data_IF_878871826856
#
_entry.id   IF_878871826856
#
_cell.length_a   1.000
_cell.length_b   1.000
_cell.length_c   1.000
_cell.angle_alpha   90.00
_cell.angle_beta   90.00
_cell.angle_gamma   90.00
#
_symmetry.space_group_name_H-M   'P 1'
#
loop_
_entity.id
_entity.type
_entity.pdbx_description
1 polymer ?
#
# COMPACT_ATOMS: atom_id res chain seq x y z
N UNK A 1 -2.74 -34.68 10.44
CA UNK A 1 -2.22 -33.21 9.57
C UNK A 1 -3.32 -32.40 9.54
N UNK A 2 -2.80 -30.87 10.27
CA UNK A 2 -3.97 -29.59 10.52
C UNK A 2 -4.11 -29.42 8.83
N UNK A 3 -5.11 -28.95 8.42
CA UNK A 3 -5.34 -28.31 7.62
C UNK A 3 -5.17 -26.91 7.63
N UNK A 4 -3.89 -26.74 6.87
CA UNK A 4 -3.58 -25.05 7.18
C UNK A 4 -4.69 -24.37 6.33
N UNK A 5 -5.19 -23.23 7.61
CA UNK A 5 -6.13 -22.66 7.11
C UNK A 5 -5.93 -21.75 6.01
N UNK A 6 -6.07 -21.75 4.91
CA UNK A 6 -5.57 -20.34 3.59
C UNK A 6 -5.75 -18.58 4.60
N UNK A 7 -4.26 -18.10 4.57
CA UNK A 7 -4.15 -16.87 4.58
C UNK A 7 -4.92 -15.85 3.98
N UNK A 8 -5.01 -15.03 4.63
CA UNK A 8 -5.84 -13.61 4.21
C UNK A 8 -4.98 -12.47 3.96
N UNK A 9 -5.53 -11.62 3.10
CA UNK A 9 -4.84 -10.32 3.01
C UNK A 9 -5.49 -9.39 2.26
N UNK A 10 -5.55 -8.36 3.20
CA UNK A 10 -6.81 -6.85 2.72
C UNK A 10 -5.95 -5.97 2.24
N UNK A 11 -6.22 -5.65 0.84
CA UNK A 11 -5.43 -4.71 -0.18
C UNK A 11 -6.19 -3.54 -0.53
N UNK A 12 -6.03 -2.15 -0.20
CA UNK A 12 -6.80 -1.58 -0.18
C UNK A 12 -6.67 -0.91 -1.42
N UNK A 13 -6.79 0.34 -2.01
CA UNK A 13 -6.93 0.96 -3.57
C UNK A 13 -6.81 -0.39 -4.91
N UNK A 14 -7.51 -1.46 -4.34
CA UNK A 14 -7.85 -2.53 -5.37
C UNK A 14 -7.90 -2.70 -6.60
N UNK A 15 -8.74 -1.33 -6.92
CA UNK A 15 -9.47 -1.76 -8.28
C UNK A 15 -8.57 -1.61 -9.45
N UNK A 16 -7.71 -0.79 -9.35
CA UNK A 16 -6.14 -0.46 -11.04
C UNK A 16 -4.82 -0.69 -9.92
N UNK A 17 -4.15 -0.35 -11.19
CA UNK A 17 -2.96 -0.51 -10.66
C UNK A 17 -2.11 -1.42 -9.59
N UNK A 18 -1.11 -0.64 -8.94
CA UNK A 18 -0.72 -1.63 -7.96
C UNK A 18 -1.53 -2.41 -7.27
N UNK A 19 -2.31 -2.00 -6.57
CA UNK A 19 -3.23 -2.50 -5.76
C UNK A 19 -4.03 -4.04 -6.46
N UNK A 20 -4.16 -3.74 -8.02
CA UNK A 20 -4.71 -4.85 -8.93
C UNK A 20 -3.45 -6.06 -8.69
N UNK A 21 -2.65 -5.46 -9.47
CA UNK A 21 -1.31 -6.74 -9.26
C UNK A 21 -1.06 -7.02 -7.98
N UNK A 22 -1.26 -6.44 -6.85
CA UNK A 22 -1.00 -6.81 -5.82
C UNK A 22 -2.03 -7.89 -5.37
N UNK A 23 -3.37 -7.91 -6.07
CA UNK A 23 -4.29 -8.73 -5.21
C UNK A 23 -4.44 -9.93 -6.06
N UNK A 24 -4.00 -9.97 -7.23
CA UNK A 24 -3.49 -11.35 -8.33
C UNK A 24 -2.28 -12.18 -7.61
N UNK A 25 -0.84 -11.23 -6.90
CA UNK A 25 0.16 -11.38 -6.74
C UNK A 25 -0.33 -12.63 -5.38
N UNK A 26 -1.44 -12.48 -4.55
CA UNK A 26 -1.57 -12.87 -3.22
C UNK A 26 -2.47 -13.77 -3.61
N UNK A 27 -3.34 -13.90 -4.74
CA UNK A 27 -3.81 -14.97 -5.47
C UNK A 27 -3.16 -16.32 -5.75
N UNK A 28 -2.36 -15.65 -6.45
CA UNK A 28 -0.90 -16.76 -7.06
C UNK A 28 -0.65 -17.19 -6.03
N UNK A 29 -0.37 -16.59 -4.54
CA UNK A 29 0.68 -17.49 -3.30
C UNK A 29 -0.79 -18.18 -2.77
N UNK A 30 -1.94 -18.28 -3.01
CA UNK A 30 -3.01 -19.36 -2.61
C UNK A 30 -3.44 -18.45 -1.36
N UNK A 31 -3.69 -17.28 -1.32
CA UNK A 31 -4.37 -16.24 -0.31
C UNK A 31 -5.91 -16.08 -0.71
N UNK A 32 -6.65 -15.86 0.47
CA UNK A 32 -8.14 -15.24 -0.19
C UNK A 32 -8.07 -13.63 0.32
N UNK A 33 -8.31 -12.78 -0.49
CA UNK A 33 -8.35 -11.66 -0.57
C UNK A 33 -9.52 -10.68 -0.23
N UNK A 34 -9.52 -9.49 0.45
CA UNK A 34 -10.60 -8.88 0.24
C UNK A 34 -10.15 -7.46 -0.30
N UNK A 35 -10.29 -7.17 -1.18
CA UNK A 35 -10.26 -5.79 -2.02
C UNK A 35 -10.88 -4.97 -1.91
N UNK A 36 -10.42 -4.03 -1.34
CA UNK A 36 -10.87 -2.35 -1.15
C UNK A 36 -10.84 -1.35 -1.99
N UNK A 37 -11.57 -0.62 -2.82
CA UNK A 37 -11.81 0.63 -3.19
C UNK A 37 -13.10 1.44 -3.85
N UNK A 38 -12.55 2.21 -3.57
CA UNK A 38 -14.36 3.51 -4.48
C UNK A 38 -15.13 2.74 -5.22
N UNK A 39 -14.65 2.28 -6.12
CA UNK A 39 -15.40 2.17 -7.43
C UNK A 39 -14.63 0.24 -7.84
N UNK A 40 -14.90 -1.05 -6.75
CA UNK A 40 -13.98 -2.05 -6.51
C UNK A 40 -15.51 -2.77 -7.80
N UNK A 41 -15.44 -3.44 -8.83
CA UNK A 41 -16.70 -4.27 -9.09
C UNK A 41 -16.92 -5.71 -8.60
N UNK A 42 -17.57 -6.49 -7.95
CA UNK A 42 -17.73 -7.94 -7.49
C UNK A 42 -16.85 -8.58 -7.98
N UNK A 43 -15.83 -9.54 -7.24
CA UNK A 43 -15.53 -10.69 -8.16
C UNK A 43 -15.76 -11.67 -8.29
N UNK A 44 -15.27 -12.32 -9.77
CA UNK A 44 -16.10 -13.59 -9.82
C UNK A 44 -14.83 -14.83 -9.21
N UNK A 45 -13.90 -14.54 -8.60
CA UNK A 45 -13.12 -15.54 -7.53
C UNK A 45 -13.58 -15.37 -6.79
N UNK A 46 -14.12 -16.68 -5.91
CA UNK A 46 -14.90 -17.27 -4.47
C UNK A 46 -13.84 -16.77 -3.41
N UNK A 47 -12.90 -16.74 -3.97
CA UNK A 47 -11.38 -16.19 -2.34
C UNK A 47 -11.11 -14.55 -2.75
N UNK A 48 -12.47 -14.01 -3.45
CA UNK A 48 -12.14 -12.40 -3.51
C UNK A 48 -13.21 -11.64 -2.85
N UNK A 49 -12.94 -11.20 -1.84
CA UNK A 49 -13.97 -10.45 -1.35
C UNK A 49 -13.78 -9.20 -1.77
N UNK A 50 -14.80 -8.18 -2.44
CA UNK A 50 -14.62 -6.83 -2.82
C UNK A 50 -15.96 -6.01 -1.45
N UNK A 51 -14.97 -5.01 -1.40
CA UNK A 51 -15.65 -4.20 -0.60
C UNK A 51 -15.55 -2.55 -0.79
N UNK A 52 -16.76 -1.82 -1.75
CA UNK A 52 -16.73 -0.70 -2.07
C UNK A 52 -16.64 0.21 -0.96
N UNK A 53 -15.78 1.47 -0.99
CA UNK A 53 -16.14 2.50 -0.20
C UNK A 53 -15.05 3.50 -0.34
N UNK A 54 -14.96 4.76 0.24
CA UNK A 54 -13.83 5.97 0.90
C UNK A 54 -12.85 4.89 2.12
N UNK A 55 -11.78 4.93 1.67
CA UNK A 55 -10.80 4.54 2.64
C UNK A 55 -10.44 5.65 4.36
N UNK A 56 -10.76 6.94 3.95
CA UNK A 56 -11.15 8.32 4.45
C UNK A 56 -11.92 7.99 5.26
N UNK A 57 -13.12 7.35 5.23
CA UNK A 57 -13.99 6.72 6.18
C UNK A 57 -14.36 5.67 7.01
N UNK A 58 -14.14 5.71 7.99
CA UNK A 58 -13.17 4.15 9.14
C UNK A 58 -14.64 3.70 8.98
N UNK A 59 -15.84 3.94 8.60
CA UNK A 59 -17.15 2.87 8.66
C UNK A 59 -16.59 1.44 7.27
N UNK A 60 -15.50 2.66 6.19
CA UNK A 60 -14.91 1.24 4.88
C UNK A 60 -13.73 0.62 5.75
N UNK A 61 -13.16 0.62 6.84
CA UNK A 61 -12.24 -0.34 7.61
C UNK A 61 -12.56 -0.91 8.03
N UNK A 62 -14.07 -0.53 8.61
CA UNK A 62 -14.76 -1.88 9.67
C UNK A 62 -15.21 -2.29 8.95
N UNK A 63 -16.18 -2.29 8.21
CA UNK A 63 -16.61 -3.48 6.64
C UNK A 63 -15.46 -4.15 5.81
N UNK A 64 -14.39 -3.70 5.90
CA UNK A 64 -13.24 -4.55 5.25
C UNK A 64 -12.83 -5.44 6.01
N UNK A 65 -12.59 -5.23 7.01
CA UNK A 65 -11.52 -5.74 8.38
C UNK A 65 -13.05 -7.31 8.55
N UNK A 66 -14.03 -6.74 8.81
CA UNK A 66 -15.58 -7.63 9.07
C UNK A 66 -15.77 -8.68 8.38
N UNK A 67 -15.37 -8.03 6.96
CA UNK A 67 -15.61 -9.48 5.40
C UNK A 67 -14.26 -10.18 5.66
N UNK A 68 -13.37 -9.69 5.84
CA UNK A 68 -12.11 -10.69 6.36
C UNK A 68 -12.07 -11.72 7.25
N UNK A 69 -13.09 -11.61 8.43
CA UNK A 69 -13.18 -12.61 9.52
C UNK A 69 -14.35 -13.13 9.54
N UNK A 70 -15.71 -12.68 8.79
CA UNK A 70 -17.01 -13.29 8.40
C UNK A 70 -16.70 -14.50 7.34
N UNK A 71 -16.01 -13.71 6.19
CA UNK A 71 -16.00 -14.62 5.15
C UNK A 71 -14.88 -15.67 4.89
N UNK A 72 -13.36 -15.63 5.97
CA UNK A 72 -12.13 -16.02 6.14
C UNK A 72 -12.35 -16.73 7.56
N UNK A 73 -12.64 -15.95 8.47
CA UNK A 73 -12.28 -16.33 9.67
C UNK A 73 -10.77 -15.64 10.12
N UNK A 74 -9.88 -15.18 9.47
CA UNK A 74 -8.84 -14.40 9.85
C UNK A 74 -8.76 -13.08 9.17
N UNK A 75 -7.36 -13.00 9.42
CA UNK A 75 -6.73 -11.36 8.54
C UNK A 75 -5.14 -11.35 8.54
N UNK A 76 -4.29 -11.61 7.72
CA UNK A 76 -2.98 -11.97 7.74
C UNK A 76 -2.27 -11.22 7.53
N UNK A 77 -2.66 -10.68 6.47
CA UNK A 77 -2.05 -9.29 5.95
C UNK A 77 -2.84 -8.40 5.13
N UNK A 78 -1.69 -6.98 5.53
CA UNK A 78 -2.37 -5.77 5.20
C UNK A 78 -1.19 -5.07 4.21
N UNK A 79 -2.28 -4.65 3.04
CA UNK A 79 -1.22 -3.73 1.84
C UNK A 79 -2.22 -2.28 2.21
N UNK A 80 -1.66 -0.86 2.54
CA UNK A 80 -2.06 0.17 2.49
C UNK A 80 -1.25 0.71 1.15
N UNK A 81 -2.32 0.18 -0.11
CA UNK A 81 -1.99 1.14 -1.35
C UNK A 81 -2.88 2.23 -1.94
N UNK A 82 -3.95 2.61 -1.18
CA UNK A 82 -4.87 3.44 -1.36
C UNK A 82 -4.07 4.93 -1.12
N UNK A 83 -4.09 5.43 -2.40
CA UNK A 83 -3.35 6.84 -2.22
C UNK A 83 -3.36 7.76 -3.09
N UNK A 84 -3.62 9.13 -3.28
CA UNK A 84 -3.44 9.68 -4.08
C UNK A 84 -2.62 11.19 -4.09
N UNK A 85 -2.15 11.37 -5.47
CA UNK A 85 -1.09 12.40 -6.00
C UNK A 85 -1.64 13.81 -6.49
N UNK A 86 -1.22 14.27 -6.28
CA UNK A 86 -0.99 15.94 -6.87
C UNK A 86 0.31 16.35 -6.78
N UNK A 87 0.73 17.05 -8.01
CA UNK A 87 1.75 17.74 -8.33
C UNK A 87 1.80 18.72 -8.35
N UNK A 88 1.83 20.11 -7.35
CA UNK A 88 1.46 21.64 -7.66
C UNK A 88 2.82 22.28 -6.97
N UNK A 89 3.17 23.66 -7.71
CA UNK A 89 3.85 24.53 -6.45
C UNK A 89 3.24 24.86 -4.90
N UNK A 90 3.66 24.67 -3.92
CA UNK A 90 3.51 24.25 -2.13
C UNK A 90 2.36 25.62 -2.27
N UNK A 91 2.78 26.86 -2.66
CA UNK A 91 1.33 27.75 -2.48
C UNK A 91 0.05 27.70 -3.41
N UNK A 92 0.60 26.60 -4.25
CA UNK A 92 -1.06 26.47 -5.06
C UNK A 92 -2.02 25.40 -4.81
N UNK A 93 -1.63 25.17 -3.81
CA UNK A 93 -2.00 23.82 -3.08
C UNK A 93 -3.21 24.57 -2.22
N UNK A 94 -4.78 24.38 -2.57
CA UNK A 94 -6.19 24.42 -2.22
C UNK A 94 -6.26 23.91 -0.66
N UNK A 95 -7.55 23.92 0.28
CA UNK A 95 -7.30 23.52 1.50
C UNK A 95 -7.85 22.33 1.33
N UNK A 96 -8.91 22.21 -0.22
CA UNK A 96 -9.59 20.71 -0.93
C UNK A 96 -7.87 20.13 -1.22
N UNK A 97 -7.56 20.08 -1.37
CA UNK A 97 -6.55 19.32 -2.16
C UNK A 97 -6.07 18.75 -0.68
N UNK A 98 -5.33 19.39 0.20
CA UNK A 98 -4.40 19.05 1.55
C UNK A 98 -5.88 18.16 2.21
N UNK A 99 -7.11 18.37 2.26
CA UNK A 99 -8.11 17.51 3.15
C UNK A 99 -8.32 16.30 2.11
N UNK A 100 -7.93 16.22 0.92
CA UNK A 100 -8.11 15.26 0.15
C UNK A 100 -6.82 14.07 0.22
N UNK A 101 -6.13 14.76 -0.15
CA UNK A 101 -4.54 13.81 0.29
C UNK A 101 -4.53 13.73 1.68
N UNK A 102 -4.55 14.38 3.04
CA UNK A 102 -4.67 14.00 4.12
C UNK A 102 -5.64 12.63 4.75
N UNK A 103 -6.94 12.99 3.63
CA UNK A 103 -7.83 12.17 4.06
C UNK A 103 -7.88 10.36 3.66
N UNK A 104 -7.41 10.31 2.16
CA UNK A 104 -6.87 9.17 1.69
C UNK A 104 -5.96 8.56 2.22
N UNK A 105 -4.56 9.41 2.39
CA UNK A 105 -3.04 9.17 2.60
C UNK A 105 -3.07 8.69 4.39
N UNK A 106 -3.25 9.38 4.80
CA UNK A 106 -3.57 9.64 6.57
C UNK A 106 -4.27 8.86 7.18
N UNK A 107 -5.27 9.14 7.00
CA UNK A 107 -6.89 9.01 7.82
C UNK A 107 -7.33 7.37 7.72
N UNK A 108 -7.12 7.00 6.29
CA UNK A 108 -6.90 5.62 5.56
C UNK A 108 -6.28 5.06 6.20
N UNK A 109 -5.06 5.07 5.93
CA UNK A 109 -3.81 4.17 6.74
C UNK A 109 -4.11 3.84 7.96
N UNK A 110 -4.37 5.46 8.93
CA UNK A 110 -4.33 5.04 10.14
C UNK A 110 -6.27 4.41 10.61
N UNK A 111 -7.39 4.50 10.03
CA UNK A 111 -8.24 3.44 10.25
C UNK A 111 -8.35 2.15 9.69
N UNK A 112 -7.24 1.68 8.76
CA UNK A 112 -7.38 0.30 8.42
C UNK A 112 -6.30 -0.33 8.84
N UNK A 113 -5.19 0.40 9.52
CA UNK A 113 -3.99 -0.18 9.60
C UNK A 113 -4.72 -0.32 11.48
N UNK A 114 -4.85 0.20 12.11
CA UNK A 114 -5.31 -0.01 13.62
C UNK A 114 -5.99 -1.27 13.62
N UNK A 115 -7.42 -1.21 12.83
CA UNK A 115 -8.25 -1.95 13.01
C UNK A 115 -7.86 -3.68 12.19
N UNK A 116 -6.57 -3.60 11.42
CA UNK A 116 -6.19 -4.76 10.51
C UNK A 116 -4.75 -5.21 12.14
N UNK A 117 -4.08 -4.63 12.87
CA UNK A 117 -3.41 -5.01 13.40
C UNK A 117 -4.31 -5.54 14.98
N UNK A 118 -5.01 -4.25 14.74
CA UNK A 118 -5.89 -5.14 16.53
C UNK A 118 -6.25 -6.82 15.90
N UNK A 119 -6.82 -6.82 14.61
CA UNK A 119 -7.13 -8.31 14.15
C UNK A 119 -6.34 -9.31 14.39
N UNK A 120 -4.93 -8.75 14.07
CA UNK A 120 -3.87 -9.61 14.12
C UNK A 120 -3.30 -10.13 15.55
N UNK A 121 -3.57 -9.52 16.19
CA UNK A 121 -3.39 -9.39 17.67
C UNK A 121 -4.38 -10.45 18.24
N UNK A 122 -5.85 -10.09 18.25
CA UNK A 122 -6.89 -11.13 18.77
C UNK A 122 -6.97 -12.55 18.13
N UNK A 123 -6.11 -12.79 17.24
CA UNK A 123 -6.29 -14.11 16.58
C UNK A 123 -4.89 -14.66 17.12
N UNK A 124 -3.70 -14.17 17.78
CA UNK A 124 -3.05 -14.62 17.86
C UNK A 124 -1.82 -15.25 16.98
N UNK A 125 -1.80 -15.49 16.07
CA UNK A 125 -0.94 -15.70 14.57
C UNK A 125 0.03 -14.69 14.03
N UNK A 126 0.13 -13.36 14.72
CA UNK A 126 0.68 -12.26 13.96
C UNK A 126 0.32 -12.12 13.09
N UNK A 127 1.07 -11.53 12.34
CA UNK A 127 0.69 -11.03 11.16
C UNK A 127 1.64 -10.18 10.45
N UNK A 128 1.42 -9.42 8.53
CA UNK A 128 2.22 -8.52 8.10
C UNK A 128 1.31 -7.41 7.79
N UNK A 129 1.94 -5.80 7.78
CA UNK A 129 1.73 -4.78 7.58
C UNK A 129 2.58 -4.40 6.44
N UNK A 130 2.36 -3.60 4.98
CA UNK A 130 2.75 -3.15 4.08
C UNK A 130 2.54 -2.02 3.65
N UNK A 131 3.23 -1.08 3.38
CA UNK A 131 2.54 0.19 2.79
C UNK A 131 3.02 0.90 1.47
N UNK A 132 2.51 1.30 0.53
CA UNK A 132 3.14 2.01 -0.30
C UNK A 132 3.35 3.51 -0.31
N UNK A 133 4.21 3.66 -0.45
CA UNK A 133 5.04 5.25 -0.09
C UNK A 133 5.52 5.92 -1.81
N UNK A 134 6.56 6.44 -1.57
CA UNK A 134 7.13 7.18 -3.05
C UNK A 134 8.21 6.83 -2.74
N UNK A 135 9.51 7.36 -3.63
CA UNK A 135 11.04 7.58 -3.28
C UNK A 135 10.82 9.42 -3.62
N UNK A 136 9.91 9.75 -3.70
CA UNK A 136 9.93 11.52 -3.69
C UNK A 136 9.84 11.58 -2.53
N UNK A 137 9.93 11.04 -1.09
CA UNK A 137 10.35 11.08 0.28
C UNK A 137 11.56 11.45 0.28
N UNK A 138 12.64 10.41 0.07
CA UNK A 138 14.36 10.45 0.28
C UNK A 138 14.36 11.19 -1.12
N UNK A 139 13.63 11.55 -2.28
CA UNK A 139 14.84 11.68 -3.48
C UNK A 139 13.69 13.29 -3.92
N UNK A 140 13.96 13.95 -3.59
CA UNK A 140 12.50 15.34 -4.33
C UNK A 140 12.94 15.55 -4.85
N UNK A 141 12.21 15.82 -6.40
CA UNK A 141 12.50 16.87 -7.14
C UNK A 141 11.61 18.18 -8.01
N UNK A 142 12.19 19.08 -7.71
CA UNK A 142 12.13 20.07 -8.57
C UNK A 142 11.23 20.49 -9.70
N UNK A 143 11.00 19.55 -10.59
CA UNK A 143 10.03 18.88 -11.84
C UNK A 143 8.88 18.31 -11.29
N UNK A 144 8.91 17.41 -10.19
CA UNK A 144 7.44 17.10 -9.54
C UNK A 144 7.68 18.00 -7.98
N UNK A 145 6.71 19.07 -8.17
CA UNK A 145 7.13 19.85 -6.56
C UNK A 145 5.17 19.08 -6.36
N UNK A 146 5.66 18.09 -4.92
CA UNK A 146 4.97 17.25 -4.68
C UNK A 146 5.29 17.39 -3.01
N UNK A 147 5.21 18.52 -2.18
CA UNK A 147 5.21 18.78 -1.31
C UNK A 147 4.08 17.64 -0.28
N UNK A 148 2.57 17.38 -0.47
CA UNK A 148 1.84 17.02 0.36
C UNK A 148 1.97 15.44 -0.25
N UNK A 149 2.68 15.23 -0.91
CA UNK A 149 2.73 13.75 -1.49
C UNK A 149 3.88 13.09 -0.24
N UNK A 150 4.85 14.24 -0.02
CA UNK A 150 6.51 13.95 0.76
C UNK A 150 5.72 14.14 2.25
N UNK A 151 4.88 14.83 2.79
CA UNK A 151 4.62 15.28 3.72
C UNK A 151 3.85 14.05 4.19
N UNK A 152 3.06 13.68 3.50
CA UNK A 152 1.99 12.34 3.95
C UNK A 152 2.59 10.57 3.78
N UNK A 153 3.43 10.75 2.89
CA UNK A 153 4.32 9.33 2.76
C UNK A 153 5.20 9.47 3.56
N UNK A 154 6.15 10.36 3.99
CA UNK A 154 7.24 10.39 4.64
C UNK A 154 6.87 10.41 5.97
N UNK A 155 5.27 10.52 6.17
CA UNK A 155 4.57 10.59 7.71
C UNK A 155 4.60 8.53 7.82
N UNK A 156 3.79 8.07 6.37
CA UNK A 156 4.05 6.98 6.84
C UNK A 156 5.10 5.82 6.43
N UNK A 157 6.17 6.17 6.52
CA UNK A 157 7.22 5.62 6.46
C UNK A 157 8.11 5.90 7.95
N UNK A 158 8.12 6.98 8.43
CA UNK A 158 8.27 6.89 9.96
C UNK A 158 7.22 5.91 10.93
N UNK A 159 5.65 6.26 10.66
CA UNK A 159 4.95 5.47 10.71
C UNK A 159 5.45 3.86 10.70
N UNK A 160 5.77 3.39 9.41
CA UNK A 160 6.19 1.71 9.41
C UNK A 160 7.18 1.26 10.28
N UNK A 161 7.89 2.07 10.34
CA UNK A 161 9.56 1.97 11.65
C UNK A 161 8.72 2.28 13.17
N UNK A 162 7.58 2.92 13.24
CA UNK A 162 7.56 2.97 14.81
C UNK A 162 6.76 1.47 15.22
N UNK A 163 5.75 1.53 14.31
CA UNK A 163 4.93 0.28 14.52
C UNK A 163 5.69 -1.29 14.49
N UNK A 164 7.00 -0.98 13.55
CA UNK A 164 7.43 -2.78 13.78
C UNK A 164 8.34 -2.62 15.00
N UNK A 165 8.80 -1.60 15.50
CA UNK A 165 9.60 -2.23 16.40
C UNK A 165 8.01 -1.96 17.89
N UNK A 166 7.08 -1.50 18.19
CA UNK A 166 6.34 -1.54 18.93
C UNK A 166 5.30 -3.36 18.94
N UNK A 167 4.92 -3.70 17.74
CA UNK A 167 4.30 -4.88 17.37
C UNK A 167 5.72 -5.91 17.16
N UNK A 168 6.64 -6.08 17.56
CA UNK A 168 7.98 -7.10 16.66
C UNK A 168 7.72 -8.02 17.83
N UNK A 169 7.78 -7.85 18.95
CA UNK A 169 7.60 -8.93 20.07
C UNK A 169 6.44 -9.96 20.48
N UNK A 170 5.35 -9.30 19.10
CA UNK A 170 3.99 -9.91 19.20
C UNK A 170 3.76 -10.34 17.99
N UNK A 171 4.69 -10.89 17.18
CA UNK A 171 4.81 -11.19 15.58
C UNK A 171 3.91 -10.08 14.80
N UNK A 172 3.75 -9.27 14.65
CA UNK A 172 3.47 -8.11 13.75
C UNK A 172 4.77 -7.79 12.98
N UNK A 173 5.02 -7.96 11.96
CA UNK A 173 5.95 -7.48 11.15
C UNK A 173 5.26 -6.39 10.19
N UNK A 174 6.20 -4.90 10.03
CA UNK A 174 5.46 -3.83 9.11
C UNK A 174 6.79 -3.34 8.33
N UNK A 175 6.27 -3.18 7.12
CA UNK A 175 7.51 -2.83 6.05
C UNK A 175 6.87 -1.79 4.80
N UNK A 176 7.73 -0.97 4.43
CA UNK A 176 6.99 -0.41 3.43
C UNK A 176 7.78 -0.54 1.80
N UNK A 177 7.01 -0.27 0.87
CA UNK A 177 7.85 -0.13 -0.50
C UNK A 177 7.70 1.20 -1.15
N UNK A 178 9.02 1.48 -1.51
CA UNK A 178 8.76 3.14 -2.10
C UNK A 178 8.97 2.76 -3.30
N UNK A 179 8.27 3.23 -3.87
CA UNK A 179 8.34 3.02 -5.72
C UNK A 179 8.92 3.85 -6.06
N UNK A 180 9.70 4.54 -7.32
CA UNK A 180 9.47 5.49 -8.26
C UNK A 180 7.79 5.64 -9.12
N UNK A 181 8.18 6.15 -10.18
CA UNK A 181 7.25 6.32 -11.23
C UNK A 181 7.14 4.85 -12.12
N UNK A 182 5.56 4.39 -11.71
CA UNK A 182 5.21 2.89 -12.21
C UNK A 182 4.36 3.20 -13.39
N UNK A 183 4.31 2.85 -14.44
CA UNK A 183 2.99 2.40 -15.20
C UNK A 183 1.85 1.99 -14.87
N UNK A 184 1.17 2.94 -14.26
CA UNK A 184 -0.47 2.69 -14.44
C UNK A 184 -1.02 3.57 -14.81
N UNK A 185 -2.58 3.66 -14.49
CA UNK A 185 -3.65 4.60 -14.72
C UNK A 185 -3.73 6.09 -14.13
N UNK A 186 -2.99 5.96 -13.30
CA UNK A 186 -2.09 7.62 -12.55
C UNK A 186 -1.16 7.97 -13.30
N UNK A 187 -0.41 7.52 -14.78
CA UNK A 187 0.32 8.03 -15.39
C UNK A 187 0.10 8.37 -16.95
N UNK A 188 -0.56 8.69 -17.32
CA UNK A 188 -0.82 9.19 -18.91
C UNK A 188 0.14 8.88 -19.41
N UNK A 189 0.17 7.65 -20.70
CA UNK A 189 1.00 7.49 -21.76
C UNK A 189 2.17 8.56 -22.30
N UNK A 190 1.38 9.86 -22.25
CA UNK A 190 2.03 10.85 -22.98
C UNK A 190 3.01 11.60 -22.49
N UNK A 191 3.26 11.17 -20.79
CA UNK A 191 4.75 11.06 -19.49
C UNK A 191 5.45 10.60 -19.03
N UNK A 192 5.41 9.15 -20.03
CA UNK A 192 6.19 7.92 -19.55
C UNK A 192 7.45 8.34 -19.80
N UNK A 193 8.01 9.10 -21.03
CA UNK A 193 9.31 9.36 -21.33
C UNK A 193 9.68 10.25 -20.34
N UNK A 194 8.94 11.49 -19.91
CA UNK A 194 9.30 12.44 -19.62
C UNK A 194 9.99 11.85 -17.99
N UNK A 195 8.86 10.84 -17.06
CA UNK A 195 9.23 10.33 -16.06
C UNK A 195 9.94 9.31 -15.81
N UNK A 196 10.49 8.14 -17.47
CA UNK A 196 11.19 7.38 -17.65
C UNK A 196 12.73 8.50 -17.13
N UNK A 197 13.03 9.66 -17.28
CA UNK A 197 14.02 10.33 -17.58
C UNK A 197 14.41 10.43 -16.01
N UNK A 198 13.47 10.49 -15.07
CA UNK A 198 13.73 10.54 -13.61
C UNK A 198 14.32 9.70 -12.88
N UNK A 199 14.61 8.26 -13.55
CA UNK A 199 14.81 6.94 -13.14
C UNK A 199 16.35 6.85 -13.34
N UNK A 200 17.50 6.92 -13.00
CA UNK A 200 18.99 6.19 -13.26
C UNK A 200 18.92 5.06 -14.15
N UNK A 201 17.75 4.58 -13.97
CA UNK A 201 17.88 3.04 -15.20
C UNK A 201 17.05 3.28 -16.77
N UNK A 202 16.90 4.69 -16.77
CA UNK A 202 16.03 5.61 -17.88
C UNK A 202 14.61 4.51 -18.46
N UNK A 203 13.91 3.76 -17.50
CA UNK A 203 12.82 3.56 -17.79
C UNK A 203 11.73 3.60 -16.33
N UNK A 204 9.97 3.74 -16.48
CA UNK A 204 9.87 3.53 -15.69
C UNK A 204 9.63 1.92 -15.35
N UNK A 205 9.19 1.91 -13.83
CA UNK A 205 8.89 0.45 -13.40
C UNK A 205 7.52 0.17 -13.93
N UNK A 206 7.12 -1.24 -14.16
CA UNK A 206 6.75 -2.13 -14.37
C UNK A 206 5.77 -2.69 -13.56
N UNK A 207 4.28 -2.87 -13.35
CA UNK A 207 3.48 -3.32 -12.20
C UNK A 207 4.50 -4.46 -11.42
N UNK A 208 4.76 -5.09 -12.44
CA UNK A 208 5.57 -6.51 -11.65
C UNK A 208 6.92 -6.42 -10.55
N UNK A 209 7.52 -4.89 -11.02
CA UNK A 209 8.85 -4.24 -9.91
C UNK A 209 7.90 -3.76 -8.37
N UNK A 210 7.20 -3.57 -8.57
CA UNK A 210 6.56 -3.23 -7.62
C UNK A 210 5.78 -4.71 -6.83
N UNK A 211 5.20 -5.18 -7.13
CA UNK A 211 4.21 -6.09 -6.96
C UNK A 211 5.11 -7.69 -6.23
N UNK A 212 6.44 -7.56 -6.90
CA UNK A 212 7.21 -8.91 -6.64
C UNK A 212 8.01 -7.83 -5.57
N UNK A 213 8.43 -7.12 -5.02
CA UNK A 213 8.68 -6.48 -3.82
C UNK A 213 8.26 -6.33 -2.88
N UNK A 214 6.28 -6.39 -3.01
CA UNK A 214 5.48 -6.44 -1.82
C UNK A 214 5.88 -7.89 -1.27
N UNK A 215 5.74 -9.26 -2.29
CA UNK A 215 5.63 -10.42 -2.46
C UNK A 215 6.92 -10.83 -1.69
N UNK A 216 8.12 -10.07 -1.89
CA UNK A 216 9.56 -10.25 -1.54
C UNK A 216 9.21 -10.37 0.31
N UNK A 217 8.80 -8.74 0.39
CA UNK A 217 8.87 -8.56 2.01
C UNK A 217 7.50 -9.33 2.84
N UNK A 218 6.40 -10.15 2.05
CA UNK A 218 5.72 -11.08 2.52
C UNK A 218 6.57 -12.04 2.91
N UNK A 219 7.09 -12.82 2.27
CA UNK A 219 7.94 -14.39 1.90
C UNK A 219 9.64 -13.80 3.06
N UNK A 220 9.40 -12.54 3.53
CA UNK A 220 11.31 -12.69 4.32
C UNK A 220 10.72 -12.34 5.78
N UNK A 221 10.45 -13.26 6.66
CA UNK A 221 10.04 -13.43 8.02
C UNK A 221 10.65 -12.36 8.68
N UNK A 222 12.27 -12.25 8.40
CA UNK A 222 13.19 -11.65 9.74
C UNK A 222 13.33 -10.14 8.70
N UNK A 223 12.11 -9.90 8.00
CA UNK A 223 12.64 -7.86 7.93
C UNK A 223 11.40 -7.41 8.51
N UNK A 224 11.71 -6.24 8.82
CA UNK A 224 10.74 -5.62 9.86
C UNK A 224 11.14 -4.29 9.83
N UNK A 225 10.44 -3.11 9.62
CA UNK A 225 10.62 -1.65 9.76
C UNK A 225 11.50 -1.37 8.51
N UNK A 226 11.34 -1.76 7.59
CA UNK A 226 12.45 -1.85 5.82
C UNK A 226 11.23 -0.97 5.17
N UNK A 227 11.72 -0.19 4.54
CA UNK A 227 11.53 0.92 3.20
C UNK A 227 12.01 0.39 2.16
N UNK A 228 11.47 -0.96 1.38
CA UNK A 228 12.07 -1.30 0.79
C UNK A 228 12.04 -0.62 -0.97
N UNK A 229 13.17 0.17 -1.47
CA UNK A 229 13.07 1.33 -2.71
C UNK A 229 13.14 0.63 -3.87
N UNK A 230 12.01 0.41 -4.76
CA UNK A 230 11.39 0.52 -6.33
C UNK A 230 11.44 1.38 -7.50
N UNK A 231 12.93 1.79 -7.39
CA UNK A 231 12.47 3.00 -7.84
C UNK A 231 13.61 3.35 -9.06
N UNK A 232 14.20 1.99 -9.22
CA UNK A 232 15.16 2.48 -10.36
C UNK A 232 16.76 3.33 -10.55
N UNK A 233 16.79 3.54 -9.07
CA UNK A 233 17.72 4.20 -8.74
C UNK A 233 17.61 5.40 -7.87
N UNK A 234 16.23 6.34 -8.15
CA UNK A 234 16.41 7.61 -7.50
C UNK A 234 16.66 7.93 -6.58
N UNK A 235 16.44 6.84 -5.34
CA UNK A 235 16.73 7.03 -3.99
C UNK A 235 18.56 6.50 -3.74
N UNK A 236 19.12 6.40 -4.63
CA UNK A 236 20.73 5.71 -4.33
C UNK A 236 21.36 7.18 -4.60
N UNK A 237 21.02 7.97 -5.49
CA UNK A 237 21.77 9.32 -5.79
C UNK A 237 21.73 9.64 -7.27
N UNK A 238 22.70 10.43 -8.22
CA UNK A 238 22.62 11.19 -9.76
C UNK A 238 23.98 11.46 -9.63
#
# INVERSE_FOLDING_TARGET
MGIQQQKVALVTGASQGIGAGVVEGYRRLGYAVVAVSRTIAPSADPDVVTVQGDVADRATAERAVAAAVERFGRLDTLINNAGIFVAKPFTDYTLGDYAAIRGVNLDGFFHVTQLAIARMLAQGGGGHVVTITTSLVDNPDARVPSVLASLTKGGLQAATRSLAIEYATRGVRVNAVSPGSVKTPMHPEETHEALAALHPVRRMGELSDVVDAVLFLENAPFVTGEILHVDGGMSAGH
#
